data_IF_003898525123
#
_entry.id   IF_003898525123
#
_cell.length_a   1.000
_cell.length_b   1.000
_cell.length_c   1.000
_cell.angle_alpha   90.00
_cell.angle_beta   90.00
_cell.angle_gamma   90.00
#
_symmetry.space_group_name_H-M   'P 1'
#
loop_
_entity.id
_entity.type
_entity.pdbx_description
1 polymer ?
#
# COMPACT_ATOMS: atom_id res chain seq x y z
N UNK A 1 -0.15 32.77 -13.17
CA UNK A 1 -0.16 32.15 -13.97
C UNK A 1 -0.33 30.52 -14.29
N UNK A 2 -1.86 30.06 -15.07
CA UNK A 2 -2.63 28.70 -14.77
C UNK A 2 -1.93 27.58 -14.90
N UNK A 3 -1.53 26.64 -14.17
CA UNK A 3 -0.38 25.60 -14.28
C UNK A 3 -1.10 24.87 -15.21
N UNK A 4 -0.61 24.32 -16.25
CA UNK A 4 -1.43 23.67 -17.23
C UNK A 4 -1.06 21.72 -17.10
N UNK A 5 -1.67 21.48 -16.13
CA UNK A 5 -1.79 20.11 -15.38
C UNK A 5 -1.48 18.98 -16.40
N UNK A 6 0.02 18.64 -16.86
CA UNK A 6 -0.41 17.58 -17.54
C UNK A 6 -0.80 15.66 -17.41
N UNK A 7 -1.21 16.24 -16.42
CA UNK A 7 -2.13 14.50 -15.91
C UNK A 7 -3.60 14.34 -16.73
N UNK A 8 -3.54 15.12 -17.68
CA UNK A 8 -5.05 14.22 -18.69
C UNK A 8 -4.15 13.63 -19.32
N UNK A 9 -3.27 14.43 -20.33
CA UNK A 9 -2.34 13.71 -21.25
C UNK A 9 -1.47 12.15 -20.63
N UNK A 10 -1.10 12.33 -19.72
CA UNK A 10 -0.29 11.13 -19.11
C UNK A 10 -1.27 10.52 -18.83
N UNK A 11 -2.59 10.24 -18.74
CA UNK A 11 -3.75 9.38 -17.96
C UNK A 11 -4.06 8.78 -19.64
N UNK A 12 -4.16 9.39 -20.39
CA UNK A 12 -4.45 9.25 -21.67
C UNK A 12 -3.53 8.33 -22.31
N UNK A 13 -2.17 8.92 -21.96
CA UNK A 13 -1.64 7.83 -22.67
C UNK A 13 -1.50 6.52 -21.90
N UNK A 14 -1.15 6.33 -20.56
CA UNK A 14 -1.53 5.23 -19.82
C UNK A 14 -2.81 4.21 -19.94
N UNK A 15 -4.04 5.08 -20.15
CA UNK A 15 -5.12 4.28 -20.96
C UNK A 15 -4.55 3.56 -22.07
N UNK A 16 -4.10 4.64 -23.00
CA UNK A 16 -3.98 4.22 -24.92
C UNK A 16 -3.00 2.87 -24.29
N UNK A 17 -1.47 3.05 -23.82
CA UNK A 17 -0.74 2.30 -23.81
C UNK A 17 -1.61 0.89 -23.27
N UNK A 18 -2.11 1.06 -22.48
CA UNK A 18 -2.86 0.15 -21.95
C UNK A 18 -4.05 -0.79 -22.70
N UNK A 19 -4.55 0.05 -23.62
CA UNK A 19 -5.75 -0.29 -24.40
C UNK A 19 -4.71 -1.62 -25.48
N UNK A 20 -3.61 -0.92 -25.53
CA UNK A 20 -3.08 -1.59 -26.63
C UNK A 20 -2.48 -2.95 -26.31
N UNK A 21 -1.94 -2.83 -25.50
CA UNK A 21 -1.48 -4.74 -24.53
C UNK A 21 -2.62 -5.27 -24.54
N UNK A 22 -3.98 -5.00 -24.51
CA UNK A 22 -5.33 -5.62 -24.32
C UNK A 22 -5.71 -6.31 -25.39
N UNK A 23 -5.30 -5.62 -26.82
CA UNK A 23 -5.63 -6.07 -27.94
C UNK A 23 -4.66 -6.88 -28.65
N UNK A 24 -3.64 -7.39 -27.67
CA UNK A 24 -3.18 -8.70 -28.15
C UNK A 24 -2.29 -8.01 -29.23
N UNK A 25 -1.98 -6.80 -29.37
CA UNK A 25 -0.66 -6.69 -30.28
C UNK A 25 0.65 -7.15 -29.77
N UNK A 26 0.85 -6.88 -28.26
CA UNK A 26 2.20 -6.95 -27.66
C UNK A 26 1.59 -7.78 -26.00
N UNK A 27 2.72 -9.06 -26.13
CA UNK A 27 2.83 -9.73 -24.53
C UNK A 27 3.79 -8.90 -24.12
N UNK A 28 3.77 -8.13 -23.46
CA UNK A 28 5.04 -7.48 -22.74
C UNK A 28 5.95 -8.83 -21.63
N UNK A 29 4.93 -9.67 -20.99
CA UNK A 29 5.35 -10.92 -20.43
C UNK A 29 4.52 -11.59 -20.64
N UNK A 30 4.72 -12.92 -20.46
CA UNK A 30 3.78 -14.09 -20.71
C UNK A 30 3.24 -14.52 -19.36
N UNK A 31 1.86 -14.77 -19.13
CA UNK A 31 1.43 -14.90 -18.21
C UNK A 31 0.84 -14.11 -17.56
N UNK A 32 1.07 -12.44 -18.12
CA UNK A 32 0.82 -11.10 -17.19
C UNK A 32 -0.47 -10.56 -16.98
N UNK A 33 -1.34 -10.92 -16.11
CA UNK A 33 -2.53 -9.89 -15.75
C UNK A 33 -2.36 -8.88 -15.90
N UNK A 34 -3.74 -8.08 -16.67
CA UNK A 34 -3.23 -7.32 -17.51
C UNK A 34 -3.62 -5.72 -16.91
N UNK A 35 -4.48 -5.92 -15.64
CA UNK A 35 -5.33 -5.24 -14.88
C UNK A 35 -3.77 -4.25 -13.62
N UNK A 36 -3.16 -5.14 -13.41
CA UNK A 36 -1.77 -4.46 -12.61
C UNK A 36 -0.75 -3.83 -13.25
N UNK A 37 -0.67 -3.78 -14.63
CA UNK A 37 0.34 -2.91 -15.19
C UNK A 37 -0.77 -1.65 -15.85
N UNK A 38 -2.24 -2.16 -15.98
CA UNK A 38 -2.81 -0.93 -15.87
C UNK A 38 -2.76 0.43 -14.61
N UNK A 39 -2.96 -0.68 -13.22
CA UNK A 39 -2.20 -0.06 -11.52
C UNK A 39 -0.92 1.04 -11.72
N UNK A 40 -0.23 -0.11 -12.23
CA UNK A 40 1.32 0.58 -12.62
C UNK A 40 1.46 1.95 -13.53
N UNK A 41 0.78 1.64 -14.86
CA UNK A 41 0.81 2.81 -15.21
C UNK A 41 -0.19 4.18 -14.91
N UNK A 42 -1.34 3.98 -14.14
CA UNK A 42 -2.10 5.04 -13.68
C UNK A 42 -0.78 5.27 -12.83
N UNK A 43 -0.59 4.88 -11.61
CA UNK A 43 0.56 5.09 -10.74
C UNK A 43 1.92 5.99 -10.88
N UNK A 44 2.23 5.33 -12.25
CA UNK A 44 3.04 6.37 -12.56
C UNK A 44 3.23 7.91 -13.10
N UNK A 45 1.81 8.03 -13.93
CA UNK A 45 1.22 9.46 -14.29
C UNK A 45 1.23 10.24 -12.93
N UNK A 46 0.48 9.68 -12.33
CA UNK A 46 0.26 10.35 -10.54
C UNK A 46 1.92 10.37 -9.83
N UNK A 47 2.42 9.70 -9.96
CA UNK A 47 4.06 9.70 -9.62
C UNK A 47 4.67 10.75 -10.23
N UNK A 48 4.47 11.14 -11.32
CA UNK A 48 5.48 12.08 -12.33
C UNK A 48 4.55 13.43 -12.07
N UNK A 49 3.30 13.36 -12.09
CA UNK A 49 2.58 14.77 -12.04
C UNK A 49 2.80 15.56 -10.83
N UNK A 50 2.88 14.44 -9.23
CA UNK A 50 2.61 14.97 -7.77
C UNK A 50 4.28 14.89 -7.63
N UNK A 51 5.26 14.40 -8.42
CA UNK A 51 6.54 15.06 -8.22
C UNK A 51 6.68 16.25 -9.15
N UNK A 52 6.72 16.49 -10.15
CA UNK A 52 6.41 17.83 -10.98
C UNK A 52 5.89 19.24 -10.30
N UNK A 53 4.34 18.90 -9.85
CA UNK A 53 4.03 19.83 -9.59
C UNK A 53 4.05 20.41 -7.60
N UNK A 54 4.94 19.47 -7.50
CA UNK A 54 5.24 19.41 -5.65
C UNK A 54 3.38 19.29 -5.07
N UNK A 55 2.55 18.40 -5.76
CA UNK A 55 1.32 17.98 -5.25
C UNK A 55 1.25 16.86 -4.40
N UNK A 56 1.08 16.87 -2.76
CA UNK A 56 1.54 15.46 -2.44
C UNK A 56 0.71 13.90 -2.56
N UNK A 57 -0.75 14.93 -2.57
CA UNK A 57 -1.49 13.76 -2.30
C UNK A 57 -1.83 12.91 -3.99
N UNK A 58 -1.32 13.78 -5.35
CA UNK A 58 -1.51 13.20 -6.33
C UNK A 58 0.27 12.11 -6.21
N UNK A 59 0.72 12.26 -5.79
CA UNK A 59 1.96 11.20 -5.47
C UNK A 59 1.73 10.51 -4.30
N UNK A 60 0.95 10.40 -3.53
CA UNK A 60 0.57 9.47 -2.54
C UNK A 60 -0.16 8.33 -3.08
N UNK A 61 -1.23 8.70 -3.74
CA UNK A 61 -1.70 7.72 -4.61
C UNK A 61 -1.55 7.46 -5.79
N UNK A 62 -0.67 8.02 -6.27
CA UNK A 62 0.54 7.44 -7.24
C UNK A 62 1.40 5.90 -7.20
N UNK A 63 2.02 6.33 -6.04
CA UNK A 63 2.51 5.20 -5.26
C UNK A 63 1.94 4.61 -4.24
N UNK A 64 1.08 4.79 -4.39
CA UNK A 64 0.12 3.65 -3.88
C UNK A 64 -0.48 2.69 -4.93
N UNK A 65 -0.96 2.92 -6.34
CA UNK A 65 -1.83 2.42 -7.11
C UNK A 65 -0.67 1.86 -7.69
N UNK A 66 0.79 2.26 -8.28
CA UNK A 66 1.62 1.30 -8.35
C UNK A 66 2.50 0.21 -7.10
N UNK A 67 2.35 0.63 -6.26
CA UNK A 67 2.33 -0.46 -5.42
C UNK A 67 2.25 -1.53 -5.17
N UNK A 68 0.36 -1.47 -5.35
CA UNK A 68 -1.44 -1.92 -5.48
C UNK A 68 -0.28 -2.98 -7.08
N UNK A 69 -0.27 -2.35 -8.23
CA UNK A 69 0.08 -2.83 -9.40
C UNK A 69 1.01 -4.03 -9.49
N UNK A 70 2.27 -3.29 -8.79
CA UNK A 70 3.38 -4.27 -8.50
C UNK A 70 3.48 -5.57 -7.66
N UNK A 71 2.26 -5.22 -6.94
CA UNK A 71 2.28 -6.69 -5.93
C UNK A 71 1.14 -7.33 -6.26
N UNK A 72 0.78 -7.32 -7.16
CA UNK A 72 -0.14 -8.02 -8.04
C UNK A 72 0.28 -8.48 -9.47
N UNK A 73 1.59 -7.65 -9.73
CA UNK A 73 2.04 -8.15 -10.94
C UNK A 73 3.41 -9.16 -10.74
N UNK A 74 3.67 -8.76 -9.00
CA UNK A 74 4.62 -9.94 -8.45
C UNK A 74 4.14 -11.12 -7.69
N UNK A 75 3.17 -10.98 -7.24
CA UNK A 75 2.20 -12.04 -6.62
C UNK A 75 2.66 -13.71 -7.34
N UNK A 76 2.20 -13.79 -8.43
CA UNK A 76 2.25 -14.92 -9.36
C UNK A 76 3.39 -15.60 -9.55
N UNK A 77 4.53 -14.67 -9.47
CA UNK A 77 6.08 -14.98 -9.73
C UNK A 77 6.94 -15.42 -8.70
N UNK A 78 6.42 -15.21 -7.71
CA UNK A 78 7.81 -15.40 -6.04
C UNK A 78 6.48 -16.02 -5.62
N UNK A 79 7.22 -17.46 -4.83
CA UNK A 79 6.01 -17.64 -3.28
C UNK A 79 6.64 -17.89 -2.55
N UNK A 80 7.26 -16.72 -1.91
CA UNK A 80 7.39 -16.18 -0.97
C UNK A 80 6.96 -14.75 -0.58
N UNK A 81 6.16 -13.98 -1.81
CA UNK A 81 6.00 -12.96 -1.86
C UNK A 81 4.38 -12.66 -1.03
N UNK A 82 4.71 -11.36 0.14
CA UNK A 82 3.12 -11.47 0.96
C UNK A 82 1.78 -11.67 0.31
N UNK A 83 1.00 -12.52 1.01
CA UNK A 83 -0.10 -12.47 0.93
C UNK A 83 -0.83 -10.46 0.96
N UNK A 84 -2.34 -10.67 0.31
CA UNK A 84 -2.73 -9.23 -0.59
C UNK A 84 -3.01 -8.31 0.64
N UNK A 85 -3.64 -9.03 1.84
CA UNK A 85 -3.73 -8.04 3.59
C UNK A 85 -2.46 -7.33 3.94
N UNK A 86 -1.32 -8.43 3.98
CA UNK A 86 -0.85 -7.79 4.80
C UNK A 86 0.52 -6.61 3.37
N UNK A 87 0.54 -7.16 2.35
CA UNK A 87 0.90 -6.14 1.33
C UNK A 87 0.12 -4.36 0.80
N UNK A 88 -0.80 -4.74 0.74
CA UNK A 88 -1.74 -4.08 0.70
C UNK A 88 -1.39 -2.96 2.14
N UNK A 89 -1.56 -2.92 3.24
CA UNK A 89 -1.61 -2.43 4.36
C UNK A 89 -0.07 -1.74 4.47
N UNK A 90 1.04 -2.58 3.86
CA UNK A 90 2.72 -2.47 4.13
C UNK A 90 2.70 -0.88 2.70
N UNK A 91 1.61 -1.10 1.77
CA UNK A 91 2.09 -0.52 0.42
C UNK A 91 1.59 1.01 0.98
N UNK A 92 -0.01 1.10 1.22
CA UNK A 92 -0.42 2.42 2.48
C UNK A 92 0.54 2.94 3.68
N UNK A 93 1.33 2.18 4.09
CA UNK A 93 2.27 2.85 5.21
C UNK A 93 3.03 3.19 4.53
N UNK A 94 3.84 2.85 3.06
CA UNK A 94 5.08 3.34 2.45
C UNK A 94 4.62 4.20 1.47
N UNK A 95 3.52 4.24 1.07
CA UNK A 95 3.21 5.60 0.15
C UNK A 95 2.85 6.48 0.64
N UNK A 96 2.57 6.56 2.53
CA UNK A 96 2.30 7.81 3.35
C UNK A 96 3.60 8.39 3.82
N UNK A 97 4.60 6.95 4.18
CA UNK A 97 5.71 7.07 4.45
C UNK A 97 6.58 8.55 3.61
N UNK A 98 6.76 7.88 2.65
CA UNK A 98 7.47 8.57 1.31
C UNK A 98 7.03 9.77 1.26
N UNK A 99 5.61 9.81 1.14
CA UNK A 99 4.80 11.18 0.99
C UNK A 99 5.06 12.17 1.56
N UNK A 100 5.02 11.89 3.14
CA UNK A 100 5.54 12.94 4.55
C UNK A 100 6.50 12.85 4.78
N UNK A 101 7.89 12.43 4.61
CA UNK A 101 9.26 12.46 5.33
C UNK A 101 9.38 13.93 4.75
N UNK A 102 8.98 14.37 3.83
CA UNK A 102 9.74 15.95 3.73
C UNK A 102 8.81 17.11 4.66
N UNK A 103 7.69 16.71 4.73
CA UNK A 103 6.91 17.14 5.44
C UNK A 103 6.92 17.16 7.28
N UNK A 104 7.63 15.34 7.37
CA UNK A 104 7.68 15.11 8.86
C UNK A 104 5.76 15.19 9.54
N UNK A 105 4.79 15.00 8.44
CA UNK A 105 3.48 15.05 8.96
C UNK A 105 3.20 13.20 9.20
N UNK A 106 2.33 12.99 9.83
CA UNK A 106 1.75 11.62 9.62
C UNK A 106 3.32 10.77 9.76
N UNK A 107 4.43 10.67 9.91
CA UNK A 107 5.18 9.66 10.40
C UNK A 107 5.17 8.75 11.11
N UNK A 108 4.20 8.73 11.79
CA UNK A 108 4.07 7.85 13.55
C UNK A 108 2.76 6.89 12.85
N UNK A 109 1.69 7.61 12.31
CA UNK A 109 0.81 6.97 11.23
C UNK A 109 1.53 5.55 10.14
N UNK A 110 2.11 6.32 9.31
CA UNK A 110 3.24 5.75 8.20
C UNK A 110 4.09 4.50 8.80
N UNK A 111 4.83 4.56 10.04
CA UNK A 111 4.92 3.70 10.73
C UNK A 111 4.80 2.55 11.31
N UNK A 112 3.97 2.99 11.73
CA UNK A 112 3.07 2.34 12.61
C UNK A 112 1.96 1.38 11.83
N UNK A 113 1.62 1.54 10.39
CA UNK A 113 0.62 0.95 9.30
C UNK A 113 2.01 0.10 8.86
N UNK A 114 3.22 0.46 8.64
CA UNK A 114 4.48 -0.68 8.31
C UNK A 114 4.78 -1.71 9.02
N UNK A 115 4.84 -1.70 10.44
CA UNK A 115 4.94 -2.51 11.86
C UNK A 115 4.10 -3.42 11.55
N UNK A 116 2.86 -2.91 12.01
CA UNK A 116 1.57 -3.64 11.76
C UNK A 116 1.57 -4.71 10.55
N UNK A 117 1.87 -4.21 9.69
CA UNK A 117 2.22 -5.09 8.20
C UNK A 117 2.95 -6.35 8.35
N UNK A 118 4.16 -5.23 8.81
CA UNK A 118 5.29 -6.54 9.04
C UNK A 118 4.62 -7.70 9.78
N UNK A 119 4.26 -7.15 11.18
CA UNK A 119 3.75 -8.13 12.31
C UNK A 119 2.63 -9.37 11.65
N UNK A 120 2.41 -9.00 10.76
CA UNK A 120 1.00 -9.44 10.26
C UNK A 120 1.51 -10.42 9.12
N UNK A 121 2.70 -9.91 8.75
CA UNK A 121 3.58 -10.96 7.55
C UNK A 121 4.40 -11.86 8.02
N UNK A 122 4.67 -11.49 9.96
CA UNK A 122 5.38 -12.70 10.05
C UNK A 122 4.95 -13.44 11.35
N UNK A 123 3.26 -13.15 11.34
CA UNK A 123 2.63 -14.02 12.15
C UNK A 123 2.36 -14.76 12.57
N UNK A 124 2.52 -15.96 10.97
CA UNK A 124 2.70 -17.19 11.36
C UNK A 124 3.96 -17.73 12.00
N UNK A 125 5.14 -17.07 11.48
CA UNK A 125 6.00 -17.62 12.33
C UNK A 125 6.11 -16.89 13.38
N UNK A 126 5.87 -16.31 13.56
CA UNK A 126 6.00 -16.00 15.28
C UNK A 126 5.21 -16.53 16.32
N UNK A 127 3.76 -17.31 15.63
CA UNK A 127 2.83 -18.47 16.22
C UNK A 127 4.06 -19.72 16.32
N UNK A 128 4.21 -20.23 15.63
CA UNK A 128 5.28 -21.14 15.46
C UNK A 128 6.40 -21.86 16.67
N UNK A 129 7.29 -20.22 16.46
CA UNK A 129 7.99 -19.76 16.96
C UNK A 129 7.52 -20.14 18.86
N UNK A 130 6.51 -19.14 19.33
CA UNK A 130 5.95 -19.37 20.83
C UNK A 130 5.69 -20.91 20.83
N UNK A 131 4.75 -21.67 19.94
CA UNK A 131 4.43 -23.10 20.19
C UNK A 131 5.52 -24.03 20.45
N UNK A 132 6.61 -23.60 20.20
CA UNK A 132 7.38 -24.40 20.21
C UNK A 132 8.73 -24.29 21.52
N UNK A 133 8.37 -23.00 21.99
CA UNK A 133 8.55 -22.98 23.20
C UNK A 133 7.77 -23.17 24.51
N UNK A 134 6.56 -24.05 23.90
CA UNK A 134 5.27 -24.58 24.68
C UNK A 134 4.42 -23.30 25.33
N UNK A 135 4.68 -22.06 24.46
CA UNK A 135 3.61 -21.05 25.00
C UNK A 135 2.04 -21.31 24.70
N UNK A 136 1.13 -21.42 25.37
CA UNK A 136 0.04 -21.42 24.58
C UNK A 136 -0.64 -20.28 23.03
N UNK A 137 -0.88 -20.61 21.99
CA UNK A 137 -1.46 -19.32 21.16
C UNK A 137 -2.67 -19.33 20.66
N UNK A 138 -3.55 -20.08 21.20
CA UNK A 138 -4.97 -20.86 20.39
C UNK A 138 -5.73 -19.30 20.92
N UNK A 139 -5.37 -18.94 21.70
CA UNK A 139 -6.22 -17.45 22.30
C UNK A 139 -5.54 -16.14 21.50
N UNK A 140 -4.37 -16.46 21.21
CA UNK A 140 -3.56 -15.13 20.03
C UNK A 140 -3.99 -15.53 18.62
N UNK A 141 -4.20 -16.37 17.85
CA UNK A 141 -4.44 -16.74 16.68
C UNK A 141 -5.64 -16.21 16.71
N UNK A 142 -6.51 -16.67 17.55
CA UNK A 142 -8.23 -16.12 17.26
C UNK A 142 -8.59 -14.74 17.59
N UNK A 143 -7.82 -14.00 18.94
CA UNK A 143 -8.49 -13.25 19.02
C UNK A 143 -7.29 -11.66 19.04
N UNK A 144 -6.55 -12.23 18.38
CA UNK A 144 -5.65 -10.45 18.35
C UNK A 144 -6.24 -9.41 17.58
N UNK A 145 -7.18 -10.20 16.58
CA UNK A 145 -8.26 -8.96 15.66
C UNK A 145 -8.89 -7.91 16.76
N UNK A 146 -9.80 -8.17 17.36
CA UNK A 146 -10.37 -8.07 18.56
C UNK A 146 -9.41 -6.40 19.71
N UNK A 147 -7.98 -7.31 20.05
CA UNK A 147 -7.55 -7.04 20.88
C UNK A 147 -6.98 -5.63 20.22
N UNK A 148 -6.67 -5.27 18.85
CA UNK A 148 -6.32 -4.11 17.74
C UNK A 148 -7.20 -3.33 17.91
N UNK A 149 -8.86 -3.78 17.36
CA UNK A 149 -10.32 -3.13 17.57
C UNK A 149 -10.09 -2.33 19.02
N UNK A 150 -9.73 -2.81 20.17
CA UNK A 150 -10.25 -2.53 21.21
C UNK A 150 -9.28 -1.12 21.60
N UNK A 151 -8.04 -1.37 21.28
CA UNK A 151 -6.82 -0.78 21.34
C UNK A 151 -7.11 0.77 20.22
N UNK A 152 -7.37 0.41 19.12
CA UNK A 152 -7.91 1.27 18.28
C UNK A 152 -9.07 2.75 18.83
N UNK A 153 -10.51 1.75 19.28
CA UNK A 153 -11.46 2.23 19.84
C UNK A 153 -10.73 3.09 20.99
N UNK A 154 -10.07 2.79 21.70
CA UNK A 154 -9.57 3.46 23.36
C UNK A 154 -8.48 4.58 22.60
N UNK A 155 -7.71 4.69 21.84
CA UNK A 155 -6.94 5.71 21.34
C UNK A 155 -8.01 6.92 20.56
N UNK A 156 -9.13 6.51 20.03
CA UNK A 156 -9.96 7.26 19.32
C UNK A 156 -10.44 8.28 20.06
N UNK A 157 -10.90 7.38 21.05
CA UNK A 157 -11.24 8.06 22.58
C UNK A 157 -10.42 9.11 23.26
N UNK A 158 -9.29 8.93 23.58
CA UNK A 158 -8.27 9.57 24.25
C UNK A 158 -7.98 10.69 23.78
N UNK A 159 -7.43 10.48 21.72
CA UNK A 159 -7.66 11.75 21.28
C UNK A 159 -8.22 12.72 21.44
N UNK A 160 -10.25 12.27 20.96
CA UNK A 160 -11.41 13.23 21.02
C UNK A 160 -10.75 14.15 22.38
N UNK A 161 -10.85 13.76 23.42
CA UNK A 161 -11.27 13.96 25.04
C UNK A 161 -9.66 15.03 24.89
N UNK A 162 -8.40 15.25 24.76
CA UNK A 162 -7.62 16.01 23.81
C UNK A 162 -7.85 17.63 23.58
N UNK A 163 -8.58 16.67 22.43
CA UNK A 163 -8.98 17.80 21.59
C UNK A 163 -9.89 19.11 21.68
N UNK A 164 -11.03 18.60 23.12
CA UNK A 164 -12.20 19.04 23.93
C UNK A 164 -11.71 19.85 25.15
N UNK A 165 -10.58 20.10 25.15
CA UNK A 165 -9.70 20.55 26.39
C UNK A 165 -8.91 21.88 25.91
#
# INVERSE_FOLDING_TARGET
MKQKSILFPCLLLAASVYAWLENGQAELFSGQDQWPVLLMLLGAAFIYQGKKEAVTPHFFIGLLLFGIGLHFFAKPRWTWWPDDFEMLLFMIGFSLLVSTVQKKEYVYEAVSMICFSLFLYFFKQIMAWLESAHIPTALLKEYWPFVFIGISLLLLLIKRKKSIR
#
